data_IF_335762821509
#
_entry.id   IF_335762821509
#
_cell.length_a   1.000
_cell.length_b   1.000
_cell.length_c   1.000
_cell.angle_alpha   90.00
_cell.angle_beta   90.00
_cell.angle_gamma   90.00
#
_symmetry.space_group_name_H-M   'P 1'
#
loop_
_entity.id
_entity.type
_entity.pdbx_description
1 polymer ?
#
# COMPACT_ATOMS: atom_id res chain seq x y z
N UNK A 1 -9.38 12.95 15.48
CA UNK A 1 -9.21 12.37 14.27
C UNK A 1 -8.86 10.67 14.39
N UNK A 2 -7.77 10.78 15.24
CA UNK A 2 -7.47 9.34 15.65
C UNK A 2 -8.30 8.39 16.64
N UNK A 3 -9.01 9.14 17.38
CA UNK A 3 -10.33 8.37 18.15
C UNK A 3 -11.10 8.32 17.28
N UNK A 4 -11.39 7.92 15.72
CA UNK A 4 -12.20 7.69 14.67
C UNK A 4 -12.01 6.47 13.86
N UNK A 5 -10.51 5.81 14.32
CA UNK A 5 -10.63 4.81 12.88
C UNK A 5 -10.75 3.50 13.90
N UNK A 6 -11.19 3.26 14.60
CA UNK A 6 -10.80 2.05 16.12
C UNK A 6 -12.08 1.05 15.40
N UNK A 7 -13.48 1.70 14.73
CA UNK A 7 -14.50 1.09 14.23
C UNK A 7 -15.42 0.98 13.14
N UNK A 8 -14.43 1.53 12.16
CA UNK A 8 -15.21 1.54 10.67
C UNK A 8 -14.57 1.95 10.03
N UNK A 9 -14.87 0.88 9.01
CA UNK A 9 -14.06 0.42 7.45
C UNK A 9 -14.21 1.23 6.67
N UNK A 10 -15.33 2.37 6.44
CA UNK A 10 -15.35 3.70 5.85
C UNK A 10 -14.35 4.35 6.43
N UNK A 11 -14.44 4.83 7.58
CA UNK A 11 -13.49 5.88 8.14
C UNK A 11 -11.76 5.81 7.68
N UNK A 12 -11.50 4.95 7.78
CA UNK A 12 -10.25 4.29 6.51
C UNK A 12 -10.24 4.84 5.37
N UNK A 13 -11.29 4.41 4.63
CA UNK A 13 -11.23 4.25 3.27
C UNK A 13 -11.08 5.70 3.30
N UNK A 14 -12.29 6.82 3.88
CA UNK A 14 -12.22 8.32 3.45
C UNK A 14 -11.21 8.51 4.12
N UNK A 15 -10.39 8.40 5.17
CA UNK A 15 -9.22 9.02 5.25
C UNK A 15 -7.75 8.47 4.50
N UNK A 16 -7.48 7.33 3.76
CA UNK A 16 -6.97 7.20 2.19
C UNK A 16 -6.84 7.91 1.37
N UNK A 17 -7.94 7.94 1.33
CA UNK A 17 -8.54 9.32 0.01
C UNK A 17 -8.07 10.26 0.03
N UNK A 18 -8.42 11.11 1.18
CA UNK A 18 -8.33 11.93 1.15
C UNK A 18 -7.24 13.06 1.98
N UNK A 19 -6.10 12.17 2.47
CA UNK A 19 -4.56 12.28 3.27
C UNK A 19 -3.86 13.39 2.44
N UNK A 20 -3.88 13.15 1.42
CA UNK A 20 -2.56 13.57 0.09
C UNK A 20 -2.83 14.61 -0.44
N UNK A 21 -4.38 15.33 -0.24
CA UNK A 21 -4.98 16.14 -0.92
C UNK A 21 -4.50 17.60 0.18
N UNK A 22 -3.98 17.87 1.17
CA UNK A 22 -3.75 18.41 2.10
C UNK A 22 -2.04 18.77 1.49
N UNK A 23 -1.06 17.98 0.64
CA UNK A 23 -0.04 17.93 -0.12
C UNK A 23 -0.27 18.41 -1.83
N UNK A 24 -1.87 19.17 -2.15
CA UNK A 24 -1.70 19.43 -3.30
C UNK A 24 -1.64 18.16 -4.22
N UNK A 25 -1.67 16.72 -3.81
CA UNK A 25 -1.84 15.59 -4.82
C UNK A 25 -3.40 15.49 -4.54
N UNK A 26 -3.81 14.78 -5.81
CA UNK A 26 -4.50 14.61 -6.68
C UNK A 26 -5.58 12.93 -5.88
N UNK A 27 -6.89 12.75 -5.31
CA UNK A 27 -7.35 12.17 -4.35
C UNK A 27 -7.34 10.61 -4.92
N UNK A 28 -6.69 9.47 -3.89
CA UNK A 28 -5.74 8.81 -3.70
C UNK A 28 -7.28 7.45 -4.61
N UNK A 29 -7.38 6.54 -5.54
CA UNK A 29 -8.28 5.85 -5.93
C UNK A 29 -8.19 4.15 -5.66
N UNK A 30 -9.51 3.58 -5.25
CA UNK A 30 -8.98 2.12 -5.30
C UNK A 30 -9.43 1.34 -5.40
N UNK A 31 -8.68 -0.21 -5.99
CA UNK A 31 -9.01 -1.05 -6.50
C UNK A 31 -10.91 -1.80 -5.97
N UNK A 32 -11.23 -2.30 -6.76
CA UNK A 32 -12.06 -3.21 -5.91
C UNK A 32 -13.48 -2.35 -5.02
N UNK A 33 -13.45 -1.24 -5.21
CA UNK A 33 -14.46 -0.01 -5.70
C UNK A 33 -14.16 -0.06 -3.18
N UNK A 34 -13.05 0.06 -3.25
CA UNK A 34 -12.33 -0.08 -1.32
C UNK A 34 -12.78 -0.88 -0.37
N UNK A 35 -13.67 -2.34 -1.01
CA UNK A 35 -13.90 -3.64 -0.50
C UNK A 35 -12.28 -4.09 -0.08
N UNK A 36 -12.70 -4.13 1.51
CA UNK A 36 -11.70 -5.11 2.60
C UNK A 36 -11.60 -6.17 1.72
N UNK A 37 -11.01 -6.96 1.31
CA UNK A 37 -10.70 -8.33 0.74
C UNK A 37 -10.66 -9.46 1.99
N UNK A 38 -11.11 -10.77 1.53
CA UNK A 38 -10.85 -12.08 3.09
C UNK A 38 -9.26 -11.99 3.25
N UNK A 39 -8.82 -12.84 4.29
CA UNK A 39 -7.77 -13.05 4.69
C UNK A 39 -6.97 -14.09 3.75
N UNK A 40 -7.43 -14.69 3.01
CA UNK A 40 -6.87 -15.38 2.25
C UNK A 40 -6.40 -15.06 1.18
N UNK A 41 -7.17 -13.55 0.20
CA UNK A 41 -6.49 -13.16 -0.61
C UNK A 41 -4.96 -11.99 -0.39
N UNK A 42 -5.29 -11.44 1.04
CA UNK A 42 -4.68 -10.40 1.72
C UNK A 42 -3.34 -11.63 2.37
N UNK A 43 -3.40 -12.27 2.48
CA UNK A 43 -2.40 -13.50 2.70
C UNK A 43 -1.37 -14.07 1.65
N UNK A 44 -2.31 -14.17 0.22
CA UNK A 44 -1.66 -14.43 -1.04
C UNK A 44 -1.07 -13.45 -1.71
N UNK A 45 -1.05 -12.13 -1.17
CA UNK A 45 -0.60 -10.79 -1.74
C UNK A 45 0.25 -10.64 -0.83
N UNK A 46 0.84 -10.63 0.50
CA UNK A 46 1.79 -10.87 1.52
C UNK A 46 2.94 -11.90 0.74
N UNK A 47 2.42 -12.97 0.45
CA UNK A 47 3.34 -14.11 -0.04
C UNK A 47 4.29 -13.81 -1.52
N UNK A 48 2.97 -13.23 -2.29
CA UNK A 48 3.78 -12.44 -3.57
C UNK A 48 5.01 -11.85 -3.42
N UNK A 49 4.44 -10.72 -2.71
CA UNK A 49 5.22 -9.29 -1.99
C UNK A 49 6.69 -9.79 -1.41
N UNK A 50 6.44 -10.83 -0.43
CA UNK A 50 7.77 -11.63 0.20
C UNK A 50 8.76 -12.24 -0.90
N UNK A 51 8.03 -12.64 -1.82
CA UNK A 51 8.82 -13.73 -2.91
C UNK A 51 9.44 -12.64 -4.17
N UNK A 52 8.76 -11.50 -4.60
CA UNK A 52 8.87 -10.67 -5.13
C UNK A 52 10.68 -9.82 -4.22
N UNK A 53 10.40 -9.25 -3.27
CA UNK A 53 11.09 -8.93 -2.62
C UNK A 53 12.77 -9.91 -2.06
N UNK A 54 12.71 -11.31 -2.27
CA UNK A 54 13.72 -12.32 -2.01
C UNK A 54 14.34 -12.26 -3.60
N UNK A 55 13.37 -12.20 -4.72
CA UNK A 55 14.01 -11.81 -5.96
C UNK A 55 14.80 -10.64 -6.09
N UNK A 56 14.54 -9.47 -4.98
CA UNK A 56 15.05 -8.32 -5.58
C UNK A 56 16.68 -8.44 -4.96
N UNK A 57 16.65 -9.07 -3.49
CA UNK A 57 18.09 -9.19 -2.94
C UNK A 57 18.88 -10.36 -3.31
N UNK A 58 18.14 -11.59 -4.62
CA UNK A 58 18.87 -12.43 -5.08
C UNK A 58 19.95 -11.73 -6.75
N UNK A 59 18.95 -10.97 -7.34
CA UNK A 59 19.63 -10.54 -8.54
C UNK A 59 19.33 -9.25 -8.72
N UNK A 60 19.44 -8.16 -7.53
CA UNK A 60 18.92 -6.61 -7.85
C UNK A 60 17.54 -5.84 -8.61
N UNK A 61 17.55 -4.99 -8.39
CA UNK A 61 16.40 -4.17 -9.26
C UNK A 61 17.42 -3.45 -10.48
N UNK A 62 16.38 -3.66 -11.79
CA UNK A 62 17.39 -3.46 -12.44
C UNK A 62 16.28 -1.59 -12.51
N UNK A 63 15.37 -1.09 -11.80
CA UNK A 63 14.85 0.16 -12.12
C UNK A 63 14.81 0.91 -10.76
N UNK A 64 15.46 0.44 -9.49
CA UNK A 64 15.99 1.79 -8.95
C UNK A 64 17.55 2.04 -8.99
N UNK A 65 17.65 3.09 -9.05
CA UNK A 65 18.94 3.65 -8.91
C UNK A 65 19.13 4.09 -7.74
N UNK A 66 19.88 2.91 -7.06
CA UNK A 66 20.68 3.16 -5.92
C UNK A 66 21.91 3.64 -6.16
N UNK A 67 21.12 5.06 -5.83
CA UNK A 67 22.72 5.86 -5.80
C UNK A 67 23.34 5.43 -4.60
N UNK A 68 24.61 4.15 -5.45
CA UNK A 68 25.55 3.44 -5.24
C UNK A 68 26.33 4.53 -4.19
N UNK A 69 26.05 4.21 -2.94
CA UNK A 69 27.03 4.53 -2.35
C UNK A 69 29.05 4.24 -2.31
N UNK A 70 29.25 4.52 -3.22
CA UNK A 70 30.76 4.95 -3.97
C UNK A 70 30.79 6.01 -3.96
#
# INVERSE_FOLDING_TARGET
MLKLMHLNPMATNEWFRIYKILDGKPENQFAFSGEAKHKMYATEVVMECHEAWKRLLKNGYAGISLCTAR
#
